data_IF_321846313340
#
_entry.id   IF_321846313340
#
_cell.length_a   1.000
_cell.length_b   1.000
_cell.length_c   1.000
_cell.angle_alpha   90.00
_cell.angle_beta   90.00
_cell.angle_gamma   90.00
#
_symmetry.space_group_name_H-M   'P 1'
#
loop_
_entity.id
_entity.type
_entity.pdbx_description
1 polymer ?
#
# COMPACT_ATOMS: atom_id res chain seq x y z
N UNK A 1 10.25 -11.36 6.19
CA UNK A 1 9.90 -10.48 6.91
C UNK A 1 10.09 -9.37 6.24
N UNK A 2 9.54 -8.89 5.29
CA UNK A 2 9.68 -7.82 4.15
C UNK A 2 9.34 -6.08 5.72
N UNK A 3 9.66 -5.21 4.61
CA UNK A 3 9.43 -3.89 5.12
C UNK A 3 9.49 -2.39 3.61
N UNK A 4 8.45 -2.29 3.64
CA UNK A 4 8.33 -1.16 2.67
C UNK A 4 8.80 0.27 2.66
N UNK A 5 10.03 0.63 1.55
CA UNK A 5 11.10 1.51 1.58
C UNK A 5 10.57 2.99 0.94
N UNK A 6 9.78 2.88 0.01
CA UNK A 6 9.32 4.11 -1.08
C UNK A 6 7.90 3.59 -1.66
N UNK A 7 6.87 4.30 -2.03
CA UNK A 7 5.70 4.18 -2.27
C UNK A 7 5.48 5.35 -3.23
N UNK A 8 4.47 5.08 -4.60
CA UNK A 8 4.00 5.88 -4.97
C UNK A 8 2.82 4.89 -5.48
N UNK A 9 2.12 6.25 -5.80
CA UNK A 9 0.62 6.04 -6.57
C UNK A 9 1.16 5.72 -7.83
N UNK A 10 0.68 4.62 -8.43
CA UNK A 10 0.80 3.99 -10.03
C UNK A 10 -0.49 4.50 -10.79
N UNK A 11 -1.48 3.73 -10.53
CA UNK A 11 -3.22 3.86 -11.04
C UNK A 11 -4.21 3.64 -10.42
N UNK A 12 -5.29 3.99 -10.81
CA UNK A 12 -6.42 2.92 -9.85
C UNK A 12 -6.13 2.99 -8.14
N UNK A 13 -6.62 1.84 -7.86
CA UNK A 13 -5.79 1.73 -6.30
C UNK A 13 -4.76 0.66 -6.34
N UNK A 14 -3.98 1.15 -7.01
CA UNK A 14 -2.63 0.41 -7.67
C UNK A 14 -1.49 1.21 -6.87
N UNK A 15 -0.42 0.72 -6.11
CA UNK A 15 0.27 0.78 -5.81
C UNK A 15 1.76 0.94 -5.93
N UNK A 16 3.03 1.74 -6.34
CA UNK A 16 4.34 1.36 -6.65
C UNK A 16 4.78 1.11 -5.19
N UNK A 17 5.27 -0.15 -4.68
CA UNK A 17 5.94 -0.38 -3.14
C UNK A 17 8.00 -0.51 -3.76
N UNK A 18 8.40 0.08 -3.25
CA UNK A 18 9.69 -0.47 -3.48
C UNK A 18 10.36 -1.07 -1.78
N UNK A 19 10.52 -2.15 -1.73
CA UNK A 19 10.70 -3.17 -0.31
C UNK A 19 12.12 -3.04 -0.07
N UNK A 20 12.41 -3.50 1.15
CA UNK A 20 13.45 -3.77 1.76
C UNK A 20 15.13 -3.95 0.40
N UNK A 21 14.77 -4.78 0.06
CA UNK A 21 15.54 -5.84 -0.39
C UNK A 21 15.31 -5.19 -1.93
N UNK A 22 15.19 -3.79 -2.32
CA UNK A 22 15.20 -3.45 -3.50
C UNK A 22 14.19 -3.77 -4.59
N UNK A 23 13.28 -4.93 -4.19
CA UNK A 23 12.21 -5.33 -4.96
C UNK A 23 10.99 -4.35 -5.23
N UNK A 24 11.05 -4.06 -6.70
CA UNK A 24 9.93 -3.19 -6.84
C UNK A 24 8.90 -4.13 -7.43
N UNK A 25 7.30 -3.50 -6.71
CA UNK A 25 6.25 -4.67 -7.30
C UNK A 25 4.89 -3.24 -7.22
N UNK A 26 4.07 -3.83 -8.05
CA UNK A 26 3.01 -3.16 -8.32
C UNK A 26 1.93 -3.79 -7.34
N UNK A 27 1.40 -3.22 -6.57
CA UNK A 27 -0.18 -3.87 -6.13
C UNK A 27 -1.19 -3.39 -6.31
N UNK A 28 -1.65 -3.91 -6.39
CA UNK A 28 -3.62 -3.83 -6.45
C UNK A 28 -4.47 -3.86 -5.41
N UNK A 29 -4.68 -3.11 -4.46
CA UNK A 29 -5.11 -2.72 -3.66
C UNK A 29 -7.01 -3.18 -3.59
N UNK A 30 -7.45 -2.81 -5.37
CA UNK A 30 -8.58 -2.51 -5.34
C UNK A 30 -9.54 -4.04 -4.41
N UNK A 31 -9.27 -5.22 -4.75
CA UNK A 31 -10.01 -6.34 -3.98
C UNK A 31 -10.14 -6.57 -2.56
N UNK A 32 -9.11 -5.39 -1.95
CA UNK A 32 -9.09 -5.69 -0.41
C UNK A 32 -9.23 -4.39 0.69
N UNK A 33 -10.14 -3.46 -0.18
CA UNK A 33 -11.02 -1.82 0.65
C UNK A 33 -11.94 -2.62 1.01
N UNK A 34 -12.03 -3.94 1.99
CA UNK A 34 -13.69 -4.19 2.52
C UNK A 34 -13.40 -3.78 3.86
N UNK A 35 -14.79 -3.33 4.07
CA UNK A 35 -14.71 -3.29 5.87
C UNK A 35 -14.17 -1.68 6.03
N UNK A 36 -14.82 -1.37 7.19
CA UNK A 36 -15.28 0.33 7.99
C UNK A 36 -14.10 1.10 7.49
N UNK A 37 -12.53 0.34 8.36
CA UNK A 37 -11.65 0.99 8.41
C UNK A 37 -10.83 1.25 6.99
N UNK A 38 -11.33 0.57 5.89
CA UNK A 38 -10.60 0.72 4.43
C UNK A 38 -11.98 1.69 3.75
N UNK A 39 -13.13 1.92 3.91
CA UNK A 39 -14.35 2.90 3.45
C UNK A 39 -13.70 4.02 2.67
N UNK A 40 -13.10 4.87 3.65
CA UNK A 40 -12.20 6.10 3.00
C UNK A 40 -11.97 6.09 1.78
N UNK A 41 -11.19 4.76 1.56
CA UNK A 41 -10.00 4.30 0.58
C UNK A 41 -10.49 4.45 -0.78
N UNK A 42 -11.93 3.92 -0.91
CA UNK A 42 -13.01 4.42 -2.06
C UNK A 42 -12.63 5.06 -2.42
N UNK A 43 -12.91 6.08 -1.99
CA UNK A 43 -12.30 7.86 -2.64
C UNK A 43 -10.53 7.95 -3.22
N UNK A 44 -10.84 7.91 -4.44
CA UNK A 44 -9.46 8.31 -5.28
C UNK A 44 -8.50 9.07 -4.44
N UNK A 45 -9.49 9.98 -4.32
CA UNK A 45 -8.25 11.24 -3.70
C UNK A 45 -7.57 11.21 -2.36
N UNK A 46 -8.69 10.35 -1.36
CA UNK A 46 -8.02 9.52 -0.27
C UNK A 46 -6.71 8.40 -0.64
N UNK A 47 -7.32 8.06 -1.23
CA UNK A 47 -6.37 6.71 -1.89
C UNK A 47 -5.10 7.28 -2.11
N UNK A 48 -5.22 8.41 -3.09
CA UNK A 48 -3.44 8.94 -3.31
C UNK A 48 -2.97 9.55 -1.81
N UNK A 49 -4.10 9.68 -1.47
CA UNK A 49 -2.89 10.04 0.06
C UNK A 49 -1.93 9.18 1.24
N UNK A 50 -1.61 8.16 0.34
CA UNK A 50 -1.11 7.03 0.62
C UNK A 50 0.31 7.77 1.02
N UNK A 51 1.07 7.33 2.40
CA UNK A 51 2.73 7.52 2.84
C UNK A 51 3.16 6.24 3.36
N UNK A 52 4.68 6.34 3.78
CA UNK A 52 4.90 5.42 4.58
C UNK A 52 5.02 5.97 6.01
N UNK A 53 4.95 4.85 6.63
CA UNK A 53 5.02 4.83 8.48
C UNK A 53 5.88 4.48 8.87
N UNK A 54 7.08 5.14 9.18
CA UNK A 54 8.20 4.22 9.47
C UNK A 54 8.02 3.31 10.79
N UNK A 55 7.21 3.92 11.60
CA UNK A 55 7.27 3.26 12.80
C UNK A 55 6.46 1.79 13.03
N UNK A 56 5.72 1.83 11.53
CA UNK A 56 5.40 0.00 11.61
C UNK A 56 5.94 -0.39 9.56
N UNK A 57 6.58 0.19 9.56
CA UNK A 57 7.96 -0.29 8.29
C UNK A 57 6.60 -0.65 7.14
N UNK A 58 5.48 0.50 7.05
CA UNK A 58 4.56 0.06 5.80
C UNK A 58 3.73 1.10 4.92
N UNK A 59 3.03 1.21 4.38
CA UNK A 59 1.83 2.23 3.95
C UNK A 59 0.91 2.29 4.88
N UNK A 60 0.65 3.70 4.83
CA UNK A 60 -0.45 4.07 5.67
C UNK A 60 -1.41 5.38 4.97
N UNK A 61 -2.41 5.32 5.72
CA UNK A 61 -3.40 6.10 5.37
C UNK A 61 -3.41 7.03 6.52
N UNK A 62 -4.42 8.44 6.69
CA UNK A 62 -4.43 9.43 7.54
C UNK A 62 -5.50 8.94 8.28
N UNK A 63 -6.68 8.01 8.46
CA UNK A 63 -7.31 7.34 9.11
C UNK A 63 -6.45 6.09 9.90
N UNK A 64 -5.09 5.93 9.58
CA UNK A 64 -4.16 5.03 10.47
C UNK A 64 -4.62 3.54 9.73
N UNK A 65 -5.61 3.14 8.85
CA UNK A 65 -5.54 2.14 7.92
C UNK A 65 -4.42 2.04 6.97
N UNK A 66 -3.54 0.51 7.19
CA UNK A 66 -2.54 -0.11 6.60
C UNK A 66 -2.70 -1.35 6.24
N UNK A 67 -1.55 -1.86 5.69
CA UNK A 67 -1.54 -3.42 5.11
C UNK A 67 0.22 -3.64 5.89
N UNK A 68 0.16 -5.01 5.94
CA UNK A 68 1.00 -5.67 6.32
C UNK A 68 2.16 -5.92 5.11
N UNK A 69 3.53 -5.93 5.10
CA UNK A 69 4.70 -5.61 4.45
C UNK A 69 4.20 -6.49 3.25
N UNK A 70 4.15 -8.25 4.59
CA UNK A 70 4.60 -9.47 3.54
C UNK A 70 3.39 -9.97 2.88
N UNK A 71 2.03 -9.21 3.18
CA UNK A 71 0.75 -9.02 2.21
C UNK A 71 1.31 -8.36 1.20
N UNK A 72 1.40 -7.17 0.96
CA UNK A 72 1.79 -6.44 0.38
C UNK A 72 2.19 -7.15 -1.08
N UNK A 73 3.84 -7.80 -0.07
CA UNK A 73 4.62 -8.18 -0.66
C UNK A 73 4.36 -9.38 -1.64
N UNK A 74 3.47 -10.53 -1.34
CA UNK A 74 2.89 -11.70 -1.62
C UNK A 74 1.79 -11.24 -3.02
N UNK A 75 0.72 -10.37 -2.46
CA UNK A 75 -0.23 -10.08 -3.75
C UNK A 75 0.34 -8.99 -4.69
N UNK A 76 2.02 -8.68 -4.82
CA UNK A 76 2.35 -7.64 -6.10
C UNK A 76 3.02 -8.26 -6.73
N UNK A 77 3.20 -8.02 -8.14
CA UNK A 77 3.22 -8.11 -9.48
C UNK A 77 4.54 -7.21 -9.67
N UNK A 78 5.71 -8.57 -10.26
CA UNK A 78 7.13 -7.63 -10.65
C UNK A 78 6.71 -6.94 -11.48
N UNK A 79 7.74 -5.78 -11.36
CA UNK A 79 7.83 -4.78 -12.84
C UNK A 79 8.94 -4.93 -13.92
#
# INVERSE_FOLDING_TARGET
>A
MHFVKDVQYFADYKLKLTFEDSIVKIVDLKPHLDGEIFEPLIDIEYFKSVRINPDIDTVVWSNEADFSPDFLYEIGENT
#
